data_IF_108152799850
#
_entry.id   IF_108152799850
#
_cell.length_a   1.000
_cell.length_b   1.000
_cell.length_c   1.000
_cell.angle_alpha   90.00
_cell.angle_beta   90.00
_cell.angle_gamma   90.00
#
_symmetry.space_group_name_H-M   'P 1'
#
loop_
_entity.id
_entity.type
_entity.pdbx_description
1 polymer ?
#
# COMPACT_ATOMS: atom_id res chain seq x y z
N UNK A 1 4.00 -5.43 -18.11
CA UNK A 1 3.07 -5.52 -17.37
C UNK A 1 3.73 -6.39 -15.92
N UNK A 2 4.82 -6.77 -15.41
CA UNK A 2 5.66 -6.42 -14.29
C UNK A 2 5.25 -5.38 -12.76
N UNK A 3 5.15 -3.80 -13.85
CA UNK A 3 4.75 -2.70 -13.06
C UNK A 3 2.94 -2.77 -12.80
N UNK A 4 2.24 -2.86 -13.59
CA UNK A 4 0.87 -3.05 -13.53
C UNK A 4 0.82 -4.02 -12.16
N UNK A 5 1.02 -4.95 -12.39
CA UNK A 5 0.79 -5.74 -11.26
C UNK A 5 1.58 -5.23 -9.84
N UNK A 6 2.27 -4.52 -9.79
CA UNK A 6 3.24 -4.47 -8.91
C UNK A 6 2.07 -3.09 -8.16
N UNK A 7 1.46 -2.15 -8.94
CA UNK A 7 0.68 -1.06 -8.99
C UNK A 7 -0.88 -1.72 -8.09
N UNK A 8 -1.23 -2.86 -8.48
CA UNK A 8 -2.27 -3.58 -8.32
C UNK A 8 -1.91 -3.96 -6.43
N UNK A 9 -0.68 -4.90 -6.41
CA UNK A 9 -0.15 -5.30 -5.42
C UNK A 9 -0.23 -4.15 -4.29
N UNK A 10 0.24 -3.14 -4.59
CA UNK A 10 -0.10 -2.42 -4.37
C UNK A 10 -1.67 -1.82 -3.41
N UNK A 11 -2.51 -1.66 -4.70
CA UNK A 11 -3.72 -0.84 -4.37
C UNK A 11 -4.77 -2.47 -3.31
N UNK A 12 -4.09 -3.70 -3.32
CA UNK A 12 -4.69 -4.57 -2.55
C UNK A 12 -4.13 -4.46 -1.52
N UNK A 13 -2.93 -3.74 -1.50
CA UNK A 13 -2.46 -3.52 0.57
C UNK A 13 -3.29 -2.43 0.62
N UNK A 14 -3.31 -1.35 0.11
CA UNK A 14 -4.40 -0.59 0.86
C UNK A 14 -6.41 -1.09 1.47
N UNK A 15 -6.33 -2.19 0.78
CA UNK A 15 -7.47 -2.69 0.83
C UNK A 15 -7.54 -3.18 2.43
N UNK A 16 -6.65 -4.03 2.55
CA UNK A 16 -6.23 -4.78 3.61
C UNK A 16 -6.14 -3.98 5.04
N UNK A 17 -4.88 -2.81 4.38
CA UNK A 17 -4.37 -2.31 5.44
C UNK A 17 -5.11 -1.12 6.36
N UNK A 18 -6.90 -1.02 5.55
CA UNK A 18 -7.79 -0.56 5.41
C UNK A 18 -8.86 -1.17 6.18
N UNK A 19 -8.45 -2.89 5.62
CA UNK A 19 -10.14 -3.83 6.39
C UNK A 19 -9.59 -4.12 7.95
N UNK A 20 -8.07 -4.29 8.11
CA UNK A 20 -7.31 -4.25 9.21
C UNK A 20 -8.25 -2.82 10.30
N UNK A 21 -8.65 -2.41 10.26
CA UNK A 21 -8.90 -1.10 11.03
C UNK A 21 -10.35 -1.09 11.46
N UNK A 22 -11.17 -2.47 10.12
CA UNK A 22 -12.63 -2.58 10.38
C UNK A 22 -12.19 -4.18 10.86
N UNK A 23 -11.40 -4.97 11.49
CA UNK A 23 -11.14 -5.90 12.17
C UNK A 23 -11.71 -6.26 13.49
N UNK A 24 -11.23 -4.98 14.16
CA UNK A 24 -11.33 -4.75 15.97
C UNK A 24 -10.95 -5.74 16.82
N UNK A 25 -9.29 -5.72 15.42
CA UNK A 25 -8.43 -6.79 16.63
C UNK A 25 -9.01 -8.19 15.88
N UNK A 26 -9.55 -8.45 15.23
CA UNK A 26 -9.57 -9.86 14.45
C UNK A 26 -10.78 -10.20 15.04
N UNK A 27 -11.94 -9.19 15.78
CA UNK A 27 -13.20 -10.04 16.42
C UNK A 27 -13.95 -10.28 15.15
N UNK A 28 -14.27 -9.27 14.11
CA UNK A 28 -15.36 -9.65 13.35
C UNK A 28 -14.82 -10.65 11.90
N UNK A 29 -15.44 -11.41 11.99
CA UNK A 29 -14.88 -12.64 11.22
C UNK A 29 -15.08 -11.70 9.46
N UNK A 30 -16.07 -11.52 8.78
CA UNK A 30 -16.14 -10.80 7.36
C UNK A 30 -15.43 -10.05 7.20
N UNK A 31 -14.59 -9.09 7.74
CA UNK A 31 -13.59 -8.40 7.83
C UNK A 31 -11.97 -8.66 8.09
N UNK A 32 -12.18 -9.51 8.66
CA UNK A 32 -11.13 -10.19 8.76
C UNK A 32 -11.12 -11.36 7.67
N UNK A 33 -11.64 -12.09 7.05
CA UNK A 33 -11.40 -13.44 5.70
C UNK A 33 -11.20 -12.27 4.94
N UNK A 34 -11.97 -10.56 4.39
CA UNK A 34 -11.68 -10.35 3.18
C UNK A 34 -10.09 -9.87 3.92
N UNK A 35 -9.83 -8.97 4.89
CA UNK A 35 -8.22 -8.70 5.12
C UNK A 35 -7.15 -9.28 4.91
N UNK A 36 -7.43 -10.75 5.06
CA UNK A 36 -6.46 -11.75 4.82
C UNK A 36 -7.02 -12.03 3.30
N UNK A 37 -7.66 -12.23 2.72
CA UNK A 37 -7.68 -12.72 1.39
C UNK A 37 -6.75 -11.53 0.74
N UNK A 38 -6.96 -10.08 0.93
CA UNK A 38 -6.83 -8.98 0.27
C UNK A 38 -5.03 -9.41 0.40
N UNK A 39 -4.44 -9.46 2.20
CA UNK A 39 -3.25 -9.50 2.13
C UNK A 39 -2.27 -10.61 1.14
N UNK A 40 -3.03 -11.27 1.18
CA UNK A 40 -2.68 -12.86 0.55
C UNK A 40 -2.50 -12.80 -0.79
N UNK A 41 -3.90 -11.81 -1.60
CA UNK A 41 -3.45 -11.48 -2.93
C UNK A 41 -2.26 -10.69 -3.37
N UNK A 42 -1.87 -9.28 -2.38
CA UNK A 42 -1.32 -8.07 -2.15
C UNK A 42 0.22 -8.79 -2.38
N UNK A 43 0.35 -10.02 -1.32
CA UNK A 43 1.61 -10.54 -1.47
C UNK A 43 1.73 -11.83 -2.52
N UNK A 44 1.21 -12.17 -3.04
CA UNK A 44 1.22 -13.12 -4.65
C UNK A 44 1.90 -12.13 -5.62
N UNK A 45 0.73 -10.97 -5.58
CA UNK A 45 1.13 -10.09 -6.38
C UNK A 45 2.60 -9.45 -6.94
N UNK A 46 3.13 -8.99 -5.11
CA UNK A 46 4.23 -8.71 -4.86
C UNK A 46 5.32 -9.62 -5.61
N UNK A 47 5.46 -10.62 -4.96
CA UNK A 47 6.16 -11.63 -5.45
C UNK A 47 6.29 -11.97 -6.92
N UNK A 48 5.39 -12.18 -7.81
CA UNK A 48 5.78 -12.25 -8.95
C UNK A 48 5.84 -10.76 -9.45
N UNK A 49 5.89 -9.47 -9.11
CA UNK A 49 6.30 -8.37 -9.72
C UNK A 49 7.79 -8.66 -9.59
N UNK A 50 8.18 -9.05 -8.40
CA UNK A 50 10.05 -9.24 -7.52
C UNK A 50 10.65 -10.12 -8.62
N UNK A 51 9.52 -11.17 -9.29
CA UNK A 51 10.57 -12.12 -10.02
C UNK A 51 11.23 -11.18 -11.43
N UNK A 52 10.85 -9.80 -11.70
CA UNK A 52 11.12 -9.02 -12.79
C UNK A 52 11.86 -7.86 -12.46
N UNK A 53 11.73 -7.76 -11.42
CA UNK A 53 12.13 -6.23 -10.61
C UNK A 53 12.83 -6.49 -9.58
N UNK A 54 13.89 -5.72 -9.34
CA UNK A 54 14.92 -5.16 -7.87
C UNK A 54 13.68 -5.73 -6.98
N UNK A 55 14.52 -6.00 -5.82
CA UNK A 55 13.86 -6.20 -4.46
C UNK A 55 13.51 -4.77 -3.64
N UNK A 56 14.35 -4.09 -3.71
CA UNK A 56 14.21 -2.88 -3.48
C UNK A 56 13.12 -1.71 -4.05
N UNK A 57 13.58 -1.71 -5.11
CA UNK A 57 12.66 -0.71 -6.04
C UNK A 57 11.36 -1.09 -6.34
N UNK A 58 10.51 -2.60 -5.95
CA UNK A 58 9.81 -3.01 -6.16
C UNK A 58 9.14 -2.86 -4.49
N UNK A 59 9.33 -3.34 -3.68
CA UNK A 59 9.13 -3.26 -2.57
C UNK A 59 8.91 -1.58 -2.18
N UNK A 60 9.83 -0.67 -1.84
CA UNK A 60 9.38 0.64 -2.05
C UNK A 60 8.40 1.31 -2.73
N UNK A 61 8.21 1.20 -3.95
CA UNK A 61 7.04 1.51 -4.75
C UNK A 61 5.54 0.82 -4.48
N UNK A 62 6.14 -0.49 -3.81
CA UNK A 62 4.64 -1.20 -3.29
C UNK A 62 4.34 -0.68 -1.49
N UNK A 63 5.50 -0.42 -1.07
CA UNK A 63 4.86 -0.10 0.43
C UNK A 63 4.54 1.98 0.62
N UNK A 64 5.01 2.40 -0.95
CA UNK A 64 4.82 3.52 -0.95
C UNK A 64 3.17 3.76 -1.48
N UNK A 65 2.62 3.28 -2.36
CA UNK A 65 1.38 3.08 -2.44
C UNK A 65 0.60 2.57 -1.51
N UNK A 66 0.90 1.90 -1.01
CA UNK A 66 0.17 1.20 0.32
C UNK A 66 -0.15 2.59 1.43
N UNK A 67 1.39 3.08 1.69
CA UNK A 67 1.37 4.03 2.41
C UNK A 67 0.41 5.31 2.36
N UNK A 68 0.58 6.28 1.23
CA UNK A 68 0.02 6.96 0.46
C UNK A 68 -1.47 6.75 0.47
N UNK A 69 -2.16 5.60 -0.32
CA UNK A 69 -3.30 5.29 -0.12
C UNK A 69 -4.21 4.71 0.82
N UNK A 70 -3.50 3.98 1.71
CA UNK A 70 -3.91 4.28 3.14
C UNK A 70 -4.36 5.52 3.93
N UNK A 71 -3.04 6.69 3.95
CA UNK A 71 -3.18 7.92 3.97
C UNK A 71 -4.51 8.76 3.49
N UNK A 72 -4.75 8.44 1.96
CA UNK A 72 -5.61 9.24 1.72
C UNK A 72 -7.17 8.33 1.95
N UNK A 73 -7.22 7.22 1.94
CA UNK A 73 -8.38 6.79 2.47
C UNK A 73 -8.87 6.77 3.99
N UNK A 74 -7.53 7.08 4.72
CA UNK A 74 -8.03 7.44 6.47
C UNK A 74 -8.46 8.71 6.80
N UNK A 75 -7.54 9.67 5.66
CA UNK A 75 -8.54 11.38 5.88
C UNK A 75 -10.39 11.27 5.20
N UNK A 76 -9.95 10.37 4.03
CA UNK A 76 -11.56 10.50 3.46
C UNK A 76 -12.40 10.03 4.28
N UNK A 77 -12.59 8.47 4.37
CA UNK A 77 -13.24 7.84 5.07
C UNK A 77 -13.04 7.46 6.39
N UNK A 78 -12.10 7.75 7.28
CA UNK A 78 -11.93 7.43 8.56
C UNK A 78 -11.99 9.14 9.26
N UNK A 79 -12.33 10.10 8.45
CA UNK A 79 -11.76 11.20 9.16
C UNK A 79 -10.80 11.71 9.59
N UNK A 80 -9.41 10.98 9.35
CA UNK A 80 -9.01 11.63 10.12
C UNK A 80 -7.76 13.01 9.61
N UNK A 81 -7.29 14.05 10.35
CA UNK A 81 -7.13 15.02 10.65
C UNK A 81 -5.56 15.23 8.81
N UNK A 82 -6.13 15.79 8.33
CA UNK A 82 -4.99 16.30 6.91
C UNK A 82 -4.52 17.33 7.83
N UNK A 83 -3.54 17.39 8.73
CA UNK A 83 -2.50 18.47 8.83
C UNK A 83 -1.47 18.38 7.98
N UNK A 84 -0.95 19.40 8.36
CA UNK A 84 0.13 19.87 7.51
C UNK A 84 1.40 19.19 7.49
N UNK A 85 1.67 18.96 8.46
CA UNK A 85 3.04 17.97 8.62
C UNK A 85 2.92 16.52 8.65
N UNK A 86 1.58 15.78 8.32
CA UNK A 86 1.48 14.63 7.56
C UNK A 86 1.06 14.54 6.07
N UNK A 87 0.90 15.94 5.74
CA UNK A 87 0.60 16.14 3.68
C UNK A 87 2.22 16.19 3.36
N UNK A 88 3.10 17.04 3.79
CA UNK A 88 4.39 17.27 3.70
C UNK A 88 4.67 15.95 3.88
N UNK A 89 5.00 14.91 5.02
CA UNK A 89 5.36 13.86 5.45
C UNK A 89 5.05 12.71 3.95
N UNK A 90 3.88 12.51 3.56
CA UNK A 90 2.97 11.64 2.39
C UNK A 90 3.75 12.45 1.10
N UNK A 91 4.16 13.73 1.22
CA UNK A 91 4.85 14.19 0.10
C UNK A 91 6.52 13.65 -0.19
N UNK A 92 7.00 13.24 0.69
CA UNK A 92 8.53 12.89 1.00
C UNK A 92 8.62 11.73 0.90
N UNK A 93 7.39 10.78 1.54
CA UNK A 93 7.44 9.43 0.88
C UNK A 93 6.84 9.53 -0.66
N UNK A 94 6.06 10.11 -1.06
CA UNK A 94 6.08 10.05 -2.68
C UNK A 94 7.34 10.00 -3.54
N UNK A 95 8.11 11.35 -2.97
CA UNK A 95 9.42 12.17 -3.45
C UNK A 95 10.45 10.96 -3.48
N UNK A 96 10.75 10.37 -2.32
CA UNK A 96 11.58 9.05 -2.23
C UNK A 96 11.20 7.76 -2.97
N UNK A 97 10.17 7.45 -3.35
CA UNK A 97 9.41 6.21 -4.09
C UNK A 97 10.01 6.51 -5.78
N UNK A 98 9.60 7.69 -6.04
CA UNK A 98 9.68 8.73 -7.41
C UNK A 98 11.26 8.67 -7.84
N UNK A 99 12.27 8.88 -6.74
CA UNK A 99 13.41 9.24 -6.84
C UNK A 99 14.20 7.84 -7.09
N UNK A 100 13.48 6.57 -5.87
CA UNK A 100 14.21 4.65 -6.07
C UNK A 100 13.77 4.67 -7.57
N UNK A 101 12.46 4.80 -8.12
CA UNK A 101 12.01 4.55 -9.42
C UNK A 101 13.02 5.18 -10.35
N UNK A 102 13.13 6.14 -10.74
CA UNK A 102 14.17 6.97 -11.48
C UNK A 102 15.92 6.30 -11.33
N UNK A 103 16.40 6.00 -10.30
CA UNK A 103 17.45 6.02 -9.73
C UNK A 103 17.77 4.23 -10.50
N UNK A 104 16.51 3.56 -10.44
CA UNK A 104 16.85 1.92 -11.05
C UNK A 104 16.03 2.03 -12.48
N UNK A 105 15.79 2.68 -13.09
CA UNK A 105 15.05 2.69 -14.83
C UNK A 105 16.31 3.08 -15.39
#
# INVERSE_FOLDING_TARGET
MHWTILFLAGLFEIVWAVGLKYTEGFTRLWPTVGTLVAMGISFGLLAQAMKALPLGTAYAVWVGIGAVGTALVGIVLLGEPANPGRLVSIGLIVAGVVGLKLATA
#
